data_IF_133065075746
#
_entry.id   IF_133065075746
#
_cell.length_a   1.000
_cell.length_b   1.000
_cell.length_c   1.000
_cell.angle_alpha   90.00
_cell.angle_beta   90.00
_cell.angle_gamma   90.00
#
_symmetry.space_group_name_H-M   'P 1'
#
loop_
_entity.id
_entity.type
_entity.pdbx_description
1 polymer ?
#
# COMPACT_ATOMS: atom_id res chain seq x y z
N UNK A 1 11.14 40.06 -10.38
CA UNK A 1 10.58 39.14 -9.42
C UNK A 1 10.85 37.54 -9.45
N UNK A 2 11.61 37.01 -9.18
CA UNK A 2 11.79 35.64 -8.90
C UNK A 2 10.50 34.80 -8.14
N UNK A 3 9.61 34.34 -8.71
CA UNK A 3 8.31 33.64 -8.61
C UNK A 3 9.07 32.32 -8.34
N UNK A 4 8.90 32.17 -6.94
CA UNK A 4 9.84 31.06 -6.00
C UNK A 4 8.65 29.79 -6.40
N UNK A 5 8.79 29.20 -7.15
CA UNK A 5 8.13 28.09 -7.20
C UNK A 5 8.14 27.45 -5.93
N UNK A 6 6.75 26.66 -5.19
CA UNK A 6 7.19 25.70 -3.57
C UNK A 6 7.79 24.55 -4.53
N UNK A 7 8.61 24.16 -3.11
CA UNK A 7 9.38 22.98 -3.49
C UNK A 7 8.54 21.73 -3.40
N UNK A 8 7.17 21.72 -3.07
CA UNK A 8 6.56 20.36 -2.85
C UNK A 8 5.74 20.19 -4.86
N UNK A 9 5.79 21.50 -5.72
CA UNK A 9 5.94 21.06 -6.54
C UNK A 9 7.12 20.83 -7.47
N UNK A 10 8.33 21.01 -6.89
CA UNK A 10 9.67 20.99 -7.46
C UNK A 10 10.40 19.22 -7.57
N UNK A 11 9.82 18.69 -5.70
CA UNK A 11 9.82 16.89 -6.01
C UNK A 11 9.00 16.46 -6.53
N UNK A 12 7.21 17.00 -6.77
CA UNK A 12 6.42 16.21 -7.78
C UNK A 12 7.22 16.40 -9.34
N UNK A 13 7.70 17.26 -9.92
CA UNK A 13 8.82 17.21 -11.02
C UNK A 13 9.50 16.51 -11.55
N UNK A 14 10.52 16.24 -10.07
CA UNK A 14 11.50 15.51 -10.03
C UNK A 14 11.58 13.86 -9.86
N UNK A 15 10.35 13.39 -9.13
CA UNK A 15 9.48 11.90 -9.65
C UNK A 15 9.24 11.92 -11.23
N UNK A 16 7.91 12.79 -11.05
CA UNK A 16 7.52 12.30 -13.11
C UNK A 16 9.05 12.76 -13.81
N UNK A 17 10.03 13.46 -13.22
CA UNK A 17 11.30 13.24 -14.49
C UNK A 17 11.41 11.83 -14.15
N UNK A 18 11.74 11.48 -12.85
CA UNK A 18 12.87 10.37 -13.07
C UNK A 18 11.53 9.21 -13.74
N UNK A 19 10.74 9.03 -13.42
CA UNK A 19 9.76 8.39 -14.05
C UNK A 19 9.82 8.00 -16.01
N UNK A 20 9.65 9.43 -16.13
CA UNK A 20 10.30 9.55 -17.86
C UNK A 20 11.88 9.40 -18.22
N UNK A 21 12.38 9.75 -17.36
CA UNK A 21 13.83 9.57 -17.86
C UNK A 21 14.33 8.08 -18.02
N UNK A 22 13.49 7.01 -16.93
CA UNK A 22 13.97 5.74 -17.20
C UNK A 22 13.12 5.00 -18.32
N UNK A 23 11.78 5.49 -18.77
CA UNK A 23 10.88 5.34 -19.70
C UNK A 23 12.01 5.00 -21.04
N UNK A 24 12.19 6.82 -21.05
CA UNK A 24 13.67 7.13 -22.45
C UNK A 24 14.75 6.40 -22.18
N UNK A 25 15.07 6.10 -21.35
CA UNK A 25 16.06 4.64 -21.06
C UNK A 25 16.20 3.06 -21.64
N UNK A 26 15.08 2.86 -21.15
CA UNK A 26 14.98 1.17 -20.70
C UNK A 26 14.27 0.91 -21.95
N UNK A 27 14.65 -0.30 -22.41
CA UNK A 27 13.91 -1.07 -23.88
C UNK A 27 12.64 -1.77 -22.36
N UNK A 28 11.33 -1.51 -22.74
CA UNK A 28 10.08 -2.19 -22.41
C UNK A 28 10.85 -4.03 -23.09
N UNK A 29 10.70 -4.42 -21.74
CA UNK A 29 10.90 -6.08 -22.07
C UNK A 29 9.92 -6.92 -21.03
N UNK A 30 9.46 -8.00 -21.73
CA UNK A 30 9.01 -9.15 -20.83
C UNK A 30 10.01 -10.22 -20.43
N UNK A 31 8.92 -10.81 -19.60
CA UNK A 31 7.77 -10.87 -18.90
C UNK A 31 7.33 -10.23 -17.46
N UNK A 32 6.37 -9.76 -17.63
CA UNK A 32 5.51 -9.39 -16.09
C UNK A 32 6.48 -10.54 -14.91
N UNK A 33 7.03 -10.26 -13.91
CA UNK A 33 7.29 -10.86 -12.73
C UNK A 33 7.56 -10.11 -11.26
N UNK A 34 5.96 -10.45 -11.01
CA UNK A 34 6.11 -9.57 -9.18
C UNK A 34 6.78 -10.79 -8.22
N UNK A 35 7.71 -11.41 -8.63
CA UNK A 35 8.05 -13.00 -7.73
C UNK A 35 9.09 -11.66 -6.99
N UNK A 36 10.26 -11.20 -8.08
CA UNK A 36 11.23 -10.73 -7.24
C UNK A 36 10.88 -8.85 -6.28
N UNK A 37 9.58 -8.37 -7.01
CA UNK A 37 9.70 -7.20 -6.66
C UNK A 37 8.80 -7.04 -5.21
N UNK A 38 7.76 -8.33 -5.23
CA UNK A 38 7.63 -8.75 -3.91
C UNK A 38 8.50 -9.15 -2.89
N UNK A 39 9.86 -10.13 -3.53
CA UNK A 39 11.06 -10.38 -2.93
C UNK A 39 11.35 -9.46 -1.91
N UNK A 40 11.69 -8.29 -2.80
CA UNK A 40 12.36 -6.98 -2.22
C UNK A 40 11.83 -5.95 -1.02
N UNK A 41 10.31 -6.08 -1.95
CA UNK A 41 9.10 -5.23 -0.20
C UNK A 41 9.64 -6.04 0.39
N UNK A 42 9.46 -7.39 0.93
CA UNK A 42 9.16 -7.88 1.90
C UNK A 42 10.49 -7.86 2.67
N UNK A 43 12.12 -8.21 1.90
CA UNK A 43 13.25 -7.68 2.13
C UNK A 43 13.68 -6.58 3.58
N UNK A 44 12.57 -5.10 2.86
CA UNK A 44 12.93 -4.27 2.89
C UNK A 44 11.54 -3.73 4.43
N UNK A 45 10.70 -4.46 3.92
CA UNK A 45 9.90 -4.75 5.54
C UNK A 45 10.16 -5.60 6.63
N UNK A 46 10.56 -6.55 6.12
CA UNK A 46 11.57 -7.46 7.55
C UNK A 46 12.33 -7.19 8.17
N UNK A 47 13.73 -5.86 7.30
CA UNK A 47 14.52 -5.21 7.47
C UNK A 47 13.89 -3.98 8.90
N UNK A 48 13.16 -3.23 8.62
CA UNK A 48 12.21 -2.61 9.52
C UNK A 48 12.16 -3.00 10.83
N UNK A 49 11.23 -4.19 10.97
CA UNK A 49 10.84 -5.00 12.28
C UNK A 49 12.29 -5.32 13.21
N UNK A 50 13.79 -5.49 12.56
CA UNK A 50 14.39 -5.83 13.24
C UNK A 50 15.43 -4.42 13.94
N UNK A 51 15.55 -3.35 12.80
CA UNK A 51 15.70 -2.16 13.61
C UNK A 51 14.70 -1.15 14.50
N UNK A 52 13.55 -2.42 15.25
CA UNK A 52 12.41 -1.55 15.97
C UNK A 52 11.78 -0.46 15.57
N UNK A 53 11.81 -0.36 14.32
CA UNK A 53 10.79 0.91 13.25
C UNK A 53 9.72 0.25 13.47
N UNK A 54 8.26 1.01 13.95
CA UNK A 54 7.16 0.59 13.47
C UNK A 54 6.39 1.14 12.57
N UNK A 55 6.62 0.83 11.27
CA UNK A 55 6.91 1.05 10.24
C UNK A 55 5.73 0.21 9.47
N UNK A 56 5.01 0.57 8.28
CA UNK A 56 3.90 -0.73 8.02
C UNK A 56 4.15 0.01 6.06
N UNK A 57 4.44 -0.93 5.66
CA UNK A 57 5.05 -0.81 4.01
C UNK A 57 3.23 -0.95 2.87
N UNK A 58 3.25 0.11 2.02
CA UNK A 58 2.61 -0.25 1.07
C UNK A 58 3.28 -0.29 0.22
N UNK A 59 3.33 -1.61 -0.75
CA UNK A 59 3.77 -1.79 -2.19
C UNK A 59 2.77 -1.75 -3.54
N UNK A 60 2.94 -0.23 -4.13
CA UNK A 60 1.91 -0.13 -5.37
C UNK A 60 2.98 -1.01 -6.50
N UNK A 61 2.08 -1.33 -7.23
CA UNK A 61 2.24 -2.61 -8.41
C UNK A 61 1.00 -1.71 -9.75
N UNK A 62 1.66 -0.99 -10.63
CA UNK A 62 1.18 -0.65 -11.84
C UNK A 62 1.78 -1.75 -13.11
N UNK A 63 0.62 -2.83 -13.77
CA UNK A 63 0.60 -3.64 -14.99
C UNK A 63 0.20 -3.69 -15.96
N UNK A 64 0.38 -3.89 -17.04
CA UNK A 64 -0.88 -3.52 -18.37
C UNK A 64 -0.83 -4.97 -18.73
N UNK A 65 -0.02 -6.20 -18.51
CA UNK A 65 0.15 -7.53 -18.86
C UNK A 65 -0.18 -8.18 -17.65
N UNK A 66 -0.17 -9.63 -18.39
CA UNK A 66 -0.91 -10.74 -17.48
C UNK A 66 0.90 -11.61 -16.84
N UNK A 67 0.22 -11.22 -15.30
CA UNK A 67 1.39 -12.40 -15.23
C UNK A 67 2.16 -13.51 -15.89
N UNK A 68 3.46 -13.92 -15.69
CA UNK A 68 4.08 -15.02 -15.82
C UNK A 68 4.57 -16.22 -15.27
N UNK A 69 4.57 -15.32 -13.82
CA UNK A 69 5.03 -16.12 -12.74
C UNK A 69 4.29 -16.38 -11.73
N UNK A 70 2.84 -17.02 -11.42
CA UNK A 70 1.90 -16.96 -10.93
C UNK A 70 2.51 -17.61 -9.77
N UNK A 71 3.55 -19.02 -9.88
CA UNK A 71 3.93 -19.56 -8.70
C UNK A 71 4.40 -18.72 -7.56
N UNK A 72 5.81 -18.41 -8.28
CA UNK A 72 6.56 -17.63 -7.76
C UNK A 72 6.25 -16.12 -6.76
N UNK A 73 5.04 -15.62 -7.35
CA UNK A 73 4.78 -14.81 -6.89
C UNK A 73 3.41 -15.19 -6.06
N UNK A 74 3.10 -16.25 -5.60
CA UNK A 74 2.24 -16.83 -4.89
C UNK A 74 3.18 -17.14 -3.57
N UNK A 75 4.13 -17.95 -3.85
CA UNK A 75 5.08 -18.29 -2.92
C UNK A 75 5.87 -16.73 -1.72
N UNK A 76 6.00 -16.05 -2.50
CA UNK A 76 6.71 -14.63 -2.32
C UNK A 76 5.66 -13.81 -1.44
N UNK A 77 3.85 -13.84 -1.50
CA UNK A 77 3.30 -13.60 -0.86
C UNK A 77 2.90 -14.07 0.54
N UNK A 78 2.78 -15.25 -0.01
CA UNK A 78 2.90 -16.13 1.47
C UNK A 78 4.04 -16.03 2.33
N UNK A 79 5.19 -15.90 1.96
CA UNK A 79 6.46 -15.26 2.56
C UNK A 79 6.06 -14.14 3.28
N UNK A 80 5.53 -13.34 2.65
CA UNK A 80 5.43 -11.53 3.14
C UNK A 80 4.24 -11.52 3.88
N UNK A 81 2.95 -12.40 4.05
CA UNK A 81 2.10 -12.48 4.99
C UNK A 81 2.26 -12.38 6.35
N UNK A 82 3.58 -12.50 6.67
CA UNK A 82 4.04 -12.28 8.09
C UNK A 82 4.55 -10.51 8.58
N UNK A 83 4.81 -10.42 7.25
CA UNK A 83 5.54 -8.72 7.58
C UNK A 83 4.52 -7.20 7.54
N UNK A 84 5.16 -6.34 8.06
CA UNK A 84 4.13 -5.10 7.97
C UNK A 84 4.23 -4.78 6.76
N UNK A 85 3.69 -5.46 5.57
CA UNK A 85 3.81 -5.02 4.10
C UNK A 85 1.87 -5.17 3.62
N UNK A 86 1.18 -4.81 2.75
CA UNK A 86 0.13 -4.56 1.83
C UNK A 86 1.12 -4.32 0.95
N UNK A 87 0.22 -4.97 -0.56
CA UNK A 87 0.25 -4.86 -2.01
C UNK A 87 -0.94 -4.90 -2.10
N UNK A 88 -0.92 -3.69 -3.38
CA UNK A 88 -2.07 -3.15 -4.45
C UNK A 88 -1.38 -3.19 -5.34
N UNK A 89 -2.10 -4.01 -6.41
CA UNK A 89 -2.04 -4.36 -7.90
C UNK A 89 -2.73 -3.28 -8.79
N UNK A 90 -2.51 -2.56 -9.45
CA UNK A 90 -3.18 -2.04 -10.76
C UNK A 90 -3.56 -2.16 -11.96
N UNK A 91 -3.96 -2.97 -12.44
CA UNK A 91 -4.15 -3.56 -14.00
C UNK A 91 -4.49 -2.30 -14.59
N UNK A 92 -3.54 -1.68 -15.72
CA UNK A 92 -4.06 -0.81 -16.48
C UNK A 92 -4.49 -1.04 -17.88
N UNK A 93 -5.34 -1.23 -19.18
CA UNK A 93 -5.32 -1.57 -20.43
C UNK A 93 -6.36 -2.76 -20.54
N UNK A 94 -6.02 -3.54 -21.31
CA UNK A 94 -7.32 -4.21 -22.06
C UNK A 94 -6.59 -5.98 -21.91
N UNK A 95 -5.79 -6.14 -21.03
CA UNK A 95 -5.47 -7.67 -20.66
C UNK A 95 -6.75 -8.62 -20.03
N UNK A 96 -6.39 -9.60 -19.91
CA UNK A 96 -6.63 -10.50 -18.85
C UNK A 96 -6.04 -10.59 -17.93
N UNK A 97 -6.77 -10.35 -16.55
CA UNK A 97 -6.22 -10.14 -14.92
C UNK A 97 -6.82 -11.06 -14.69
N UNK A 98 -7.46 -12.39 -15.28
CA UNK A 98 -7.96 -13.69 -14.76
C UNK A 98 -7.42 -14.14 -13.09
N UNK A 99 -5.84 -13.63 -13.54
CA UNK A 99 -4.88 -14.39 -12.86
C UNK A 99 -4.73 -13.73 -11.03
N UNK A 100 -4.60 -12.36 -11.52
CA UNK A 100 -4.88 -11.42 -10.59
C UNK A 100 -6.02 -11.38 -9.66
N UNK A 101 -7.27 -11.35 -10.09
CA UNK A 101 -8.23 -11.91 -8.95
C UNK A 101 -7.71 -13.30 -8.34
N UNK A 102 -7.29 -13.76 -8.74
CA UNK A 102 -6.65 -15.28 -8.05
C UNK A 102 -5.93 -15.06 -6.73
N UNK A 103 -4.70 -13.50 -6.80
CA UNK A 103 -4.28 -13.33 -6.15
C UNK A 103 -4.90 -12.87 -4.38
N UNK A 104 -5.79 -12.03 -4.83
CA UNK A 104 -6.74 -11.23 -4.39
C UNK A 104 -7.66 -11.93 -2.86
N UNK A 105 -7.63 -12.97 -3.29
CA UNK A 105 -7.94 -13.99 -2.00
C UNK A 105 -9.27 -13.78 -1.54
N UNK A 106 -10.38 -12.73 -2.26
CA UNK A 106 -11.85 -12.24 -1.97
C UNK A 106 -12.44 -13.53 -1.98
N UNK A 107 -12.37 -14.94 -3.30
CA UNK A 107 -13.24 -15.46 -2.79
C UNK A 107 -12.81 -16.74 -2.04
N UNK A 108 -12.63 -16.28 -0.83
CA UNK A 108 -12.34 -16.96 0.48
C UNK A 108 -11.31 -18.18 0.34
N UNK A 109 -10.43 -18.01 -0.89
CA UNK A 109 -9.39 -18.86 -0.75
C UNK A 109 -8.06 -18.33 -0.19
N UNK A 110 -7.30 -18.80 0.89
CA UNK A 110 -6.20 -17.87 1.29
C UNK A 110 -5.02 -18.48 0.05
N UNK A 111 -4.04 -17.85 -0.44
CA UNK A 111 -3.06 -18.55 -0.82
C UNK A 111 -2.17 -19.18 -0.06
N UNK A 112 -2.07 -20.61 -0.80
CA UNK A 112 -0.79 -22.01 -0.71
C UNK A 112 0.26 -21.52 -1.21
N UNK A 113 1.63 -21.70 -0.80
CA UNK A 113 2.73 -22.09 -1.37
C UNK A 113 3.06 -23.37 -2.12
N UNK A 114 4.10 -23.52 -3.08
CA UNK A 114 4.61 -24.67 -3.63
C UNK A 114 5.03 -25.61 -2.69
N UNK A 115 5.49 -25.66 -1.13
CA UNK A 115 5.61 -26.18 -0.28
C UNK A 115 4.14 -26.73 0.69
N UNK A 116 3.25 -26.45 0.52
CA UNK A 116 1.77 -26.35 1.18
C UNK A 116 1.62 -25.26 2.64
N UNK A 117 2.45 -23.90 2.21
CA UNK A 117 2.28 -23.10 3.17
C UNK A 117 1.46 -22.04 3.31
N UNK A 118 0.17 -22.22 4.42
CA UNK A 118 -0.78 -21.03 3.43
C UNK A 118 -0.30 -19.69 4.24
N UNK A 119 -0.49 -18.45 3.70
CA UNK A 119 -0.53 -17.26 4.26
C UNK A 119 -1.31 -16.93 5.28
N UNK A 120 -0.95 -16.25 6.48
CA UNK A 120 -1.18 -15.96 7.19
C UNK A 120 -2.62 -14.85 7.57
N UNK A 121 -2.26 -13.88 6.72
CA UNK A 121 -3.37 -13.28 6.34
C UNK A 121 -3.46 -13.02 5.29
N UNK A 122 -4.26 -11.67 4.68
CA UNK A 122 -4.48 -11.25 3.09
C UNK A 122 -3.63 -10.16 3.50
N UNK A 123 -3.00 -10.10 2.31
CA UNK A 123 -2.00 -8.77 1.70
C UNK A 123 -2.01 -7.86 0.59
N UNK A 124 -3.24 -8.72 -0.43
CA UNK A 124 -2.98 -8.15 -2.04
C UNK A 124 -4.36 -7.53 -1.69
N UNK A 125 -4.33 -6.42 -2.61
CA UNK A 125 -6.01 -6.13 -3.23
C UNK A 125 -5.35 -5.94 -4.72
N UNK A 126 -6.16 -6.63 -5.79
CA UNK A 126 -6.40 -6.15 -7.12
C UNK A 126 -7.21 -5.14 -7.55
N UNK A 127 -7.04 -3.85 -8.24
CA UNK A 127 -8.06 -3.49 -8.66
C UNK A 127 -7.98 -3.06 -10.66
N UNK A 128 -8.60 -3.31 -11.06
CA UNK A 128 -8.45 -2.67 -12.65
C UNK A 128 -9.18 -1.83 -13.05
N UNK A 129 -8.08 -0.81 -13.27
CA UNK A 129 -8.63 0.91 -13.83
C UNK A 129 -9.13 0.89 -14.99
N UNK A 130 -10.04 -0.27 -15.55
CA UNK A 130 -10.82 -0.20 -16.70
C UNK A 130 -12.02 -0.11 -16.29
N UNK A 131 -12.28 -0.39 -14.76
CA UNK A 131 -13.89 -0.42 -14.16
C UNK A 131 -13.95 1.01 -13.64
N UNK A 132 -12.83 1.45 -13.32
CA UNK A 132 -13.29 3.49 -12.59
C UNK A 132 -13.17 4.01 -13.52
N UNK A 133 -12.80 4.14 -15.18
CA UNK A 133 -12.72 4.84 -16.12
C UNK A 133 -14.23 4.69 -16.55
N UNK A 134 -15.16 4.06 -16.35
CA UNK A 134 -16.34 3.67 -16.49
C UNK A 134 -17.35 4.41 -15.83
N UNK A 135 -16.84 4.79 -14.51
CA UNK A 135 -17.53 5.37 -13.54
C UNK A 135 -18.25 5.03 -12.92
N UNK A 136 -17.61 3.10 -12.30
CA UNK A 136 -18.67 2.60 -11.75
C UNK A 136 -17.69 2.55 -10.46
N UNK A 137 -16.65 3.05 -9.69
CA UNK A 137 -15.83 3.02 -8.48
C UNK A 137 -14.89 4.00 -8.72
N UNK A 138 -14.79 4.82 -6.94
CA UNK A 138 -13.66 5.87 -7.59
C UNK A 138 -12.38 4.89 -7.28
N UNK A 139 -11.25 5.31 -8.00
CA UNK A 139 -9.86 4.51 -7.77
C UNK A 139 -9.46 4.27 -6.40
N UNK A 140 -9.42 5.39 -5.92
CA UNK A 140 -9.39 5.71 -4.85
C UNK A 140 -10.04 4.98 -3.65
N UNK A 141 -11.00 5.03 -3.56
CA UNK A 141 -11.69 4.01 -2.58
C UNK A 141 -11.78 2.53 -2.65
N UNK A 142 -11.51 2.17 -3.85
CA UNK A 142 -11.36 0.75 -4.54
C UNK A 142 -10.17 0.42 -3.78
N UNK A 143 -8.90 1.62 -3.90
CA UNK A 143 -7.53 0.57 -3.47
C UNK A 143 -7.48 1.03 -1.73
N UNK A 144 -8.59 1.48 -1.59
CA UNK A 144 -8.08 2.11 0.29
C UNK A 144 -9.00 1.26 1.04
N UNK A 145 -9.99 0.43 0.43
CA UNK A 145 -11.35 -0.43 0.58
C UNK A 145 -10.93 -1.16 2.19
N UNK A 146 -9.26 -1.90 1.19
CA UNK A 146 -9.16 -3.06 2.59
C UNK A 146 -7.99 -2.87 3.25
N UNK A 147 -6.86 -1.94 2.57
CA UNK A 147 -5.87 -1.61 3.38
C UNK A 147 -5.88 -1.32 4.63
N UNK A 148 -6.35 -0.51 5.26
CA UNK A 148 -7.05 -0.24 6.87
C UNK A 148 -7.66 -1.68 7.76
N UNK A 149 -8.25 -2.43 6.63
CA UNK A 149 -8.72 -4.14 7.59
C UNK A 149 -6.64 -4.48 7.67
N UNK A 150 -5.91 -4.58 6.39
CA UNK A 150 -5.18 -5.88 6.64
C UNK A 150 -3.86 -4.81 7.57
N UNK A 151 -3.72 -3.55 7.47
CA UNK A 151 -2.89 -2.70 8.54
C UNK A 151 -3.78 -3.23 10.14
N UNK A 152 -4.42 -3.04 10.30
CA UNK A 152 -5.25 -3.50 11.60
C UNK A 152 -4.84 -5.03 12.38
N UNK A 153 -5.70 -5.50 11.16
CA UNK A 153 -4.88 -7.21 11.23
C UNK A 153 -3.08 -7.54 11.52
N UNK A 154 -2.44 -6.46 11.25
CA UNK A 154 -0.99 -6.97 11.23
C UNK A 154 -0.81 -6.86 12.52
N UNK A 155 -1.57 -5.20 13.01
CA UNK A 155 -1.16 -4.44 14.12
C UNK A 155 -1.17 -5.09 15.41
N UNK A 156 -2.64 -6.14 15.41
CA UNK A 156 -3.64 -6.79 16.25
C UNK A 156 -2.83 -7.86 16.65
N UNK A 157 -2.37 -8.76 15.44
CA UNK A 157 -1.38 -10.39 15.36
C UNK A 157 -0.10 -9.81 15.92
N UNK A 158 0.60 -8.97 16.45
CA UNK A 158 1.69 -8.56 16.69
C UNK A 158 1.84 -7.19 17.84
N UNK A 159 0.48 -7.35 18.60
CA UNK A 159 0.09 -6.82 20.07
C UNK A 159 0.76 -4.66 19.90
N UNK A 160 0.99 -4.36 18.77
CA UNK A 160 1.64 -3.33 18.65
C UNK A 160 0.36 -2.24 18.33
N UNK A 161 0.67 -1.53 20.09
CA UNK A 161 -0.32 -0.44 20.69
C UNK A 161 -0.39 0.83 19.76
N UNK A 162 -0.67 1.45 19.26
CA UNK A 162 -0.84 3.13 18.91
C UNK A 162 0.15 3.60 19.97
N UNK A 163 0.84 4.66 19.96
CA UNK A 163 1.50 5.66 20.46
C UNK A 163 0.21 6.34 21.38
N UNK A 164 0.44 6.52 22.49
CA UNK A 164 -0.29 7.47 23.19
C UNK A 164 -0.10 9.09 22.74
N UNK A 165 -1.45 10.05 22.31
CA UNK A 165 -0.97 10.65 21.54
C UNK A 165 -0.41 11.86 22.75
N UNK A 166 0.83 12.27 22.47
CA UNK A 166 1.32 13.39 23.44
C UNK A 166 -0.15 15.09 23.23
N UNK A 167 -0.91 14.51 23.92
CA UNK A 167 -1.47 15.95 24.27
C UNK A 167 -1.12 16.92 24.69
N UNK A 168 -0.72 17.64 24.19
CA UNK A 168 0.12 19.00 24.42
C UNK A 168 -0.68 19.57 25.55
N UNK A 169 -0.68 19.70 26.70
CA UNK A 169 -1.53 20.41 27.65
C UNK A 169 -2.61 21.92 27.37
N UNK A 170 -3.25 21.65 27.01
CA UNK A 170 -4.74 22.80 26.24
C UNK A 170 -4.70 23.49 27.34
N UNK A 171 -3.58 24.96 27.26
CA UNK A 171 -4.12 25.63 28.69
C UNK A 171 -5.58 26.07 28.35
N UNK A 172 -6.38 25.51 29.60
CA UNK A 172 -7.62 25.90 29.86
C UNK A 172 -7.60 27.57 29.89
N UNK A 173 -8.08 28.09 28.69
CA UNK A 173 -8.81 29.23 28.34
C UNK A 173 -9.84 29.39 29.67
N UNK A 174 -9.39 30.28 30.68
CA UNK A 174 -10.38 30.47 31.83
C UNK A 174 -10.85 31.51 31.37
N UNK A 175 -12.45 30.87 31.06
CA UNK A 175 -13.52 31.73 30.89
C UNK A 175 -13.84 32.66 31.96
N UNK A 176 -13.91 33.98 32.15
CA UNK A 176 -14.33 35.05 32.77
C UNK A 176 -15.61 35.11 33.66
N UNK A 177 -15.39 34.61 34.36
CA UNK A 177 -16.67 35.25 35.30
C UNK A 177 -17.09 36.20 35.53
N UNK A 178 -18.28 36.47 34.66
CA UNK A 178 -18.86 37.81 35.12
C UNK A 178 -20.08 37.57 35.91
N UNK A 179 -19.40 37.96 37.73
CA UNK A 179 -20.86 38.43 38.65
C UNK A 179 -21.80 39.32 38.64
N UNK A 180 -23.38 38.26 38.53
CA UNK A 180 -23.91 39.56 38.88
C UNK A 180 -24.08 39.96 39.81
N UNK A 181 -23.86 41.78 40.60
CA UNK A 181 -24.50 42.10 41.25
C UNK A 181 -26.08 42.33 41.23
N UNK A 182 -26.25 41.84 42.96
CA UNK A 182 -27.81 41.91 43.86
C UNK A 182 -27.41 41.40 44.86
N UNK A 183 -27.31 42.35 45.97
CA UNK A 183 -28.05 43.04 46.50
C UNK A 183 -27.65 44.05 47.44
#
# INVERSE_FOLDING_TARGET
>A
MEVQVPLRLKEKELKASCLLMQMLNVALAGPTLFGQVIKTAAEIAGQSISYNRKKYFVLLIITDGVLTDLQETKDALVRASDLPLSILIVGVGGADFSQMEVLDADNGRRLESSIGRVAIRDIVQFVPMREVHSGQISVVQALLEELPGQFLTYMRSRDIKPHPLHVAPTQACLSEDISPRLV
#
